data_IF_634061100562
#
_entry.id   IF_634061100562
#
_cell.length_a   1.000
_cell.length_b   1.000
_cell.length_c   1.000
_cell.angle_alpha   90.00
_cell.angle_beta   90.00
_cell.angle_gamma   90.00
#
_symmetry.space_group_name_H-M   'P 1'
#
loop_
_entity.id
_entity.type
_entity.pdbx_description
1 polymer ?
#
# COMPACT_ATOMS: atom_id res chain seq x y z
N UNK A 1 -20.08 -3.42 15.74
CA UNK A 1 -18.76 -4.09 14.53
C UNK A 1 -19.75 -5.06 13.61
N UNK A 2 -19.14 -5.00 12.52
CA UNK A 2 -19.56 -5.89 11.13
C UNK A 2 -18.97 -7.23 11.96
N UNK A 3 -19.57 -8.63 11.91
CA UNK A 3 -19.53 -10.12 12.00
C UNK A 3 -18.99 -10.35 10.46
N UNK A 4 -17.56 -10.65 10.33
CA UNK A 4 -16.97 -11.13 9.30
C UNK A 4 -16.65 -12.61 9.51
N UNK A 5 -17.03 -13.55 8.32
CA UNK A 5 -16.39 -14.87 8.50
C UNK A 5 -14.86 -14.97 8.85
N UNK A 6 -14.77 -16.04 9.57
CA UNK A 6 -13.18 -15.92 9.70
C UNK A 6 -12.54 -16.69 8.30
N UNK A 7 -11.27 -16.08 7.86
CA UNK A 7 -11.51 -16.37 6.59
C UNK A 7 -9.91 -15.47 5.81
N UNK A 8 -10.13 -15.57 4.67
CA UNK A 8 -8.36 -14.81 3.73
C UNK A 8 -9.48 -14.63 2.39
N UNK A 9 -9.64 -13.09 2.02
CA UNK A 9 -9.86 -12.93 1.01
C UNK A 9 -8.60 -12.22 0.22
N UNK A 10 -7.90 -12.50 -0.90
CA UNK A 10 -6.88 -12.33 -1.54
C UNK A 10 -7.92 -11.37 -2.53
N UNK A 11 -6.80 -9.84 -2.38
CA UNK A 11 -7.38 -9.00 -3.41
C UNK A 11 -6.08 -8.63 -4.47
N UNK A 12 -6.71 -8.81 -5.64
CA UNK A 12 -5.48 -8.31 -7.18
C UNK A 12 -5.94 -7.05 -8.23
N UNK A 13 -5.53 -6.16 -7.74
CA UNK A 13 -5.53 -5.25 -9.02
C UNK A 13 -4.92 -5.49 -10.17
N UNK A 14 -5.56 -5.65 -10.89
CA UNK A 14 -5.34 -6.16 -12.59
C UNK A 14 -4.93 -5.15 -13.49
N UNK A 15 -4.14 -4.86 -14.30
CA UNK A 15 -4.04 -4.28 -15.57
C UNK A 15 -3.07 -4.67 -16.23
N UNK A 16 -3.63 -5.42 -17.59
CA UNK A 16 -2.84 -6.10 -18.58
C UNK A 16 -1.27 -7.00 -18.31
N UNK A 17 -2.18 -8.15 -16.69
CA UNK A 17 -1.07 -8.84 -16.16
C UNK A 17 -1.30 -10.28 -16.84
N UNK A 18 -1.72 -10.55 -18.10
CA UNK A 18 -1.56 -11.79 -18.59
C UNK A 18 -0.95 -12.62 -18.72
N UNK A 19 0.51 -12.13 -18.89
CA UNK A 19 2.07 -12.59 -18.77
C UNK A 19 2.65 -13.13 -17.49
N UNK A 20 1.60 -12.75 -16.51
CA UNK A 20 2.26 -13.11 -15.12
C UNK A 20 1.58 -14.48 -14.40
N UNK A 21 -0.38 -14.36 -14.70
CA UNK A 21 -0.83 -15.08 -13.72
C UNK A 21 -0.64 -16.65 -14.18
N UNK A 22 -0.23 -16.77 -15.23
CA UNK A 22 0.39 -18.32 -15.26
C UNK A 22 1.27 -18.55 -14.23
N UNK A 23 2.22 -17.55 -13.15
CA UNK A 23 3.07 -18.11 -12.46
C UNK A 23 2.60 -17.49 -11.16
N UNK A 24 1.75 -16.23 -10.93
CA UNK A 24 1.09 -16.07 -9.99
C UNK A 24 0.22 -16.75 -9.21
N UNK A 25 -1.22 -16.97 -9.82
CA UNK A 25 -2.38 -17.90 -9.24
C UNK A 25 -1.97 -18.56 -8.72
N UNK A 26 -1.30 -19.86 -9.61
CA UNK A 26 -0.98 -20.92 -8.84
C UNK A 26 -0.21 -20.98 -7.44
N UNK A 27 1.00 -20.03 -7.38
CA UNK A 27 1.36 -19.64 -6.14
C UNK A 27 0.74 -19.23 -4.69
N UNK A 28 -0.54 -18.47 -5.17
CA UNK A 28 -1.47 -18.36 -4.14
C UNK A 28 -2.42 -19.32 -3.80
N UNK A 29 -3.08 -20.35 -4.44
CA UNK A 29 -3.69 -21.19 -4.20
C UNK A 29 -3.26 -22.07 -3.33
N UNK A 30 -1.81 -22.48 -3.83
CA UNK A 30 -0.53 -23.28 -2.66
C UNK A 30 -0.72 -22.63 -1.41
N UNK A 31 -0.34 -21.30 -1.54
CA UNK A 31 -0.16 -20.47 -0.38
C UNK A 31 -1.28 -20.80 0.83
N UNK A 32 -2.88 -20.63 0.23
CA UNK A 32 -3.74 -20.61 0.93
C UNK A 32 -4.48 -21.98 1.13
N UNK A 33 -3.90 -22.60 0.63
CA UNK A 33 -4.87 -23.90 0.95
C UNK A 33 -3.24 -25.14 2.54
N UNK A 34 -2.23 -24.23 2.64
CA UNK A 34 -1.92 -24.16 3.74
C UNK A 34 -2.42 -23.69 5.43
N UNK A 35 -3.37 -22.64 4.76
CA UNK A 35 -3.62 -22.54 6.10
C UNK A 35 -5.16 -22.80 6.47
N UNK A 36 -5.63 -23.83 5.95
CA UNK A 36 -6.66 -24.25 6.29
C UNK A 36 -8.40 -23.28 6.52
N UNK A 37 -7.92 -22.59 6.30
CA UNK A 37 -9.37 -21.53 6.27
C UNK A 37 -10.01 -21.71 5.00
N UNK A 38 -11.06 -21.28 5.17
CA UNK A 38 -12.23 -20.46 4.25
C UNK A 38 -11.29 -19.50 3.58
N UNK A 39 -11.08 -19.42 2.06
CA UNK A 39 -10.86 -18.61 1.24
C UNK A 39 -11.38 -17.92 -0.03
N UNK A 40 -10.94 -16.77 -0.51
CA UNK A 40 -11.52 -16.45 -2.03
C UNK A 40 -10.31 -15.74 -2.89
N UNK A 41 -10.29 -15.79 -4.00
CA UNK A 41 -9.42 -14.83 -4.37
C UNK A 41 -10.27 -13.49 -5.63
N UNK A 42 -10.03 -12.82 -5.45
CA UNK A 42 -11.07 -11.53 -6.06
C UNK A 42 -9.77 -10.35 -7.06
N UNK A 43 -9.90 -10.87 -8.46
CA UNK A 43 -9.34 -10.05 -9.38
C UNK A 43 -10.28 -8.90 -9.87
N UNK A 44 -9.40 -7.27 -10.06
CA UNK A 44 -10.32 -6.17 -10.48
C UNK A 44 -9.59 -5.85 -11.25
N UNK A 45 -10.03 -5.82 -12.29
CA UNK A 45 -9.83 -5.73 -13.65
C UNK A 45 -9.88 -3.98 -14.09
N UNK A 46 -8.72 -3.32 -14.11
CA UNK A 46 -8.64 -1.41 -14.23
C UNK A 46 -8.68 -1.43 -15.19
N UNK A 47 -9.93 -2.27 -16.25
CA UNK A 47 -9.95 -1.53 -17.74
C UNK A 47 -8.59 -2.17 -18.67
N UNK A 48 -8.14 -3.61 -18.59
CA UNK A 48 -7.13 -4.07 -19.07
C UNK A 48 -7.27 -4.55 -20.57
N UNK A 49 -6.30 -4.29 -21.43
CA UNK A 49 -6.96 -4.55 -23.24
C UNK A 49 -5.95 -5.46 -23.37
N UNK A 50 -5.49 -6.72 -22.72
CA UNK A 50 -5.28 -7.55 -22.93
C UNK A 50 -6.04 -9.23 -22.89
N UNK A 51 -5.87 -10.16 -22.70
CA UNK A 51 -6.85 -11.38 -22.61
C UNK A 51 -6.51 -11.74 -21.08
N UNK A 52 -5.65 -10.91 -20.13
CA UNK A 52 -6.22 -11.34 -19.15
C UNK A 52 -7.61 -11.79 -18.14
N UNK A 53 -8.36 -10.96 -18.73
CA UNK A 53 -9.80 -11.32 -17.99
C UNK A 53 -9.98 -13.12 -18.25
N UNK A 54 -10.17 -13.16 -19.73
CA UNK A 54 -10.57 -14.26 -20.41
C UNK A 54 -9.75 -15.95 -20.27
N UNK A 55 -8.74 -15.47 -19.72
CA UNK A 55 -7.49 -16.59 -19.53
C UNK A 55 -7.84 -16.64 -17.67
N UNK A 56 -8.17 -15.85 -17.26
CA UNK A 56 -8.93 -15.86 -15.23
C UNK A 56 -10.06 -17.05 -15.66
N UNK A 57 -10.59 -16.41 -16.62
CA UNK A 57 -12.30 -17.00 -16.87
C UNK A 57 -11.86 -18.94 -17.03
N UNK A 58 -10.98 -18.84 -17.91
CA UNK A 58 -11.00 -20.77 -18.37
C UNK A 58 -10.35 -20.85 -18.07
N UNK A 59 -8.91 -20.79 -17.09
CA UNK A 59 -8.05 -21.33 -16.13
C UNK A 59 -8.33 -21.47 -14.95
N UNK A 60 -9.11 -20.35 -14.39
CA UNK A 60 -9.73 -20.69 -12.71
C UNK A 60 -10.62 -19.81 -12.40
N UNK A 61 -11.59 -20.88 -13.09
CA UNK A 61 -13.21 -20.14 -12.64
C UNK A 61 -13.86 -19.76 -11.48
N UNK A 62 -13.24 -20.58 -10.07
CA UNK A 62 -13.49 -19.85 -8.62
C UNK A 62 -12.79 -18.65 -8.40
N UNK A 63 -11.83 -18.27 -9.68
CA UNK A 63 -11.45 -16.82 -9.10
C UNK A 63 -12.97 -15.86 -9.50
N UNK A 64 -13.08 -14.89 -8.29
CA UNK A 64 -14.02 -13.95 -8.60
C UNK A 64 -13.57 -12.56 -9.34
N UNK A 65 -13.81 -12.34 -10.62
CA UNK A 65 -13.69 -10.97 -11.20
C UNK A 65 -14.53 -10.19 -11.10
N UNK A 66 -14.06 -8.90 -11.36
CA UNK A 66 -14.96 -7.68 -10.88
C UNK A 66 -14.03 -6.68 -12.25
N UNK A 67 -15.14 -6.08 -12.97
CA UNK A 67 -14.16 -5.25 -14.02
C UNK A 67 -14.71 -4.12 -14.13
N UNK A 68 -13.99 -2.69 -13.86
CA UNK A 68 -13.91 -1.58 -13.92
C UNK A 68 -14.27 -1.33 -15.20
N UNK A 69 -15.36 -0.06 -15.24
CA UNK A 69 -15.70 0.60 -16.58
C UNK A 69 -14.52 1.23 -17.51
N UNK A 70 -13.39 2.08 -16.20
CA UNK A 70 -12.46 2.95 -16.84
C UNK A 70 -11.50 2.73 -15.64
N UNK A 71 -9.54 2.86 -16.80
CA UNK A 71 -8.77 2.48 -15.86
C UNK A 71 -8.83 3.78 -14.52
N UNK A 72 -8.87 3.23 -13.15
CA UNK A 72 -9.43 3.88 -11.84
C UNK A 72 -8.18 4.51 -10.63
N UNK A 73 -7.04 3.33 -11.38
CA UNK A 73 -6.23 2.78 -10.50
C UNK A 73 -6.00 2.36 -9.33
N UNK A 74 -5.07 1.91 -8.88
CA UNK A 74 -5.06 0.89 -7.33
C UNK A 74 -5.92 1.15 -6.43
N UNK A 75 -5.56 1.74 -6.13
CA UNK A 75 -6.38 2.40 -4.49
C UNK A 75 -7.90 2.06 -4.85
N UNK A 76 -8.26 2.69 -6.03
CA UNK A 76 -9.70 2.46 -6.23
C UNK A 76 -10.58 0.97 -6.54
N UNK A 77 -9.48 0.03 -7.76
CA UNK A 77 -9.07 -0.93 -7.45
C UNK A 77 -9.59 -1.83 -6.55
N UNK A 78 -8.69 -1.55 -5.26
CA UNK A 78 -8.41 -2.22 -4.54
C UNK A 78 -9.53 -1.96 -2.98
N UNK A 79 -10.21 -0.70 -3.12
CA UNK A 79 -11.42 -0.55 -2.20
C UNK A 79 -12.34 -1.02 -2.98
N UNK A 80 -12.71 -1.50 -4.32
CA UNK A 80 -13.68 -2.19 -4.91
C UNK A 80 -13.55 -3.76 -4.41
N UNK A 81 -12.19 -3.81 -4.55
CA UNK A 81 -12.06 -5.67 -3.98
C UNK A 81 -12.23 -6.13 -3.36
N UNK A 82 -12.01 -5.13 -1.82
CA UNK A 82 -12.20 -4.75 -0.53
C UNK A 82 -13.85 -5.07 -0.22
N UNK A 83 -14.79 -3.98 -0.75
CA UNK A 83 -16.07 -4.26 -0.53
C UNK A 83 -16.63 -5.39 -0.98
N UNK A 84 -16.21 -6.15 -1.73
CA UNK A 84 -16.83 -7.25 -2.20
C UNK A 84 -16.25 -8.81 -1.46
N UNK A 85 -15.37 -8.30 -0.80
CA UNK A 85 -14.10 -9.50 -0.14
C UNK A 85 -15.70 -10.16 0.74
N UNK A 86 -15.85 -11.56 1.24
CA UNK A 86 -16.30 -12.08 2.28
C UNK A 86 -15.49 -12.29 3.53
N UNK A 87 -14.21 -11.98 3.81
CA UNK A 87 -13.66 -12.96 5.32
C UNK A 87 -12.88 -11.72 5.68
N UNK A 88 -12.54 -11.88 6.75
CA UNK A 88 -12.22 -10.83 8.04
C UNK A 88 -10.70 -10.36 7.71
N UNK A 89 -9.48 -11.40 7.12
CA UNK A 89 -8.38 -10.89 6.29
C UNK A 89 -8.84 -10.88 5.31
N UNK A 90 -7.66 -9.99 4.81
CA UNK A 90 -7.66 -9.37 3.32
C UNK A 90 -6.02 -9.21 3.06
N UNK A 91 -5.61 -10.08 2.02
CA UNK A 91 -4.38 -9.93 1.36
C UNK A 91 -4.77 -8.82 -0.03
N UNK A 92 -3.83 -7.63 0.29
CA UNK A 92 -3.99 -6.91 -0.86
C UNK A 92 -2.56 -7.33 -1.61
N UNK A 93 -2.65 -7.73 -2.57
CA UNK A 93 -1.53 -8.69 -3.84
C UNK A 93 -1.42 -8.24 -5.03
N UNK A 94 -0.11 -7.30 -5.37
CA UNK A 94 -0.45 -7.12 -7.36
C UNK A 94 0.17 -8.41 -7.31
N UNK A 95 -0.27 -7.99 -8.99
CA UNK A 95 -0.61 -9.39 -10.27
C UNK A 95 0.73 -9.99 -10.59
N UNK A 96 1.90 -9.34 -9.98
CA UNK A 96 3.32 -9.46 -10.43
C UNK A 96 4.05 -9.94 -9.38
N UNK A 97 3.51 -10.87 -8.03
CA UNK A 97 3.72 -11.16 -7.12
C UNK A 97 3.77 -13.00 -6.82
N UNK A 98 4.75 -13.46 -6.65
CA UNK A 98 4.48 -15.03 -6.41
C UNK A 98 4.52 -15.19 -4.58
N UNK A 99 3.51 -16.09 -3.91
CA UNK A 99 4.06 -16.31 -2.80
C UNK A 99 4.89 -17.52 -2.68
N UNK A 100 5.23 -17.65 -1.21
CA UNK A 100 5.74 -19.01 -0.92
C UNK A 100 4.86 -19.47 0.22
N UNK A 101 5.21 -21.51 -0.27
CA UNK A 101 3.85 -21.98 0.78
C UNK A 101 3.56 -21.14 2.10
N UNK A 102 4.56 -21.01 3.20
CA UNK A 102 4.33 -20.64 4.59
C UNK A 102 4.04 -19.22 4.18
N UNK A 103 3.68 -18.41 3.03
CA UNK A 103 3.05 -16.91 3.54
C UNK A 103 2.03 -16.20 4.35
N UNK A 104 0.92 -17.04 4.44
CA UNK A 104 0.37 -16.90 5.25
C UNK A 104 0.65 -17.14 6.90
N UNK A 105 0.90 -18.40 6.73
CA UNK A 105 1.14 -19.47 8.64
C UNK A 105 1.99 -18.76 9.53
N UNK A 106 2.96 -17.89 8.40
CA UNK A 106 4.06 -16.95 9.60
C UNK A 106 3.30 -15.78 9.90
N UNK A 107 2.28 -15.58 9.06
CA UNK A 107 1.55 -13.68 9.39
C UNK A 107 0.34 -13.97 10.13
N UNK A 108 -0.65 -15.03 10.29
CA UNK A 108 -1.95 -15.01 10.84
C UNK A 108 -1.57 -14.68 12.52
N UNK A 109 -0.91 -15.30 12.76
CA UNK A 109 -0.71 -15.41 14.49
C UNK A 109 -0.53 -13.57 15.09
N UNK A 110 0.04 -12.94 14.07
CA UNK A 110 0.31 -11.24 14.40
C UNK A 110 -1.32 -10.58 14.53
N UNK A 111 -1.86 -10.79 13.64
CA UNK A 111 -3.78 -10.66 13.36
C UNK A 111 -4.29 -10.47 14.69
N UNK A 112 -3.92 -11.43 15.25
CA UNK A 112 -4.41 -12.01 16.95
C UNK A 112 -4.88 -10.71 17.83
N UNK A 113 -3.56 -9.73 17.75
CA UNK A 113 -3.24 -8.44 18.38
C UNK A 113 -4.40 -7.36 17.67
N UNK A 114 -5.26 -7.02 18.27
CA UNK A 114 -6.11 -6.01 18.20
C UNK A 114 -5.45 -4.88 17.26
N UNK A 115 -4.56 -4.24 18.19
CA UNK A 115 -4.15 -3.32 17.69
C UNK A 115 -3.39 -3.41 16.66
N UNK A 116 -2.82 -4.47 16.04
CA UNK A 116 -2.17 -4.65 14.45
C UNK A 116 -3.52 -4.44 13.78
N UNK A 117 -2.90 -3.75 12.85
CA UNK A 117 -4.14 -3.06 11.56
C UNK A 117 -3.08 -4.30 10.07
N UNK A 118 -1.88 -4.57 9.95
CA UNK A 118 -1.26 -5.65 9.00
C UNK A 118 -0.30 -5.83 9.03
N UNK A 119 -0.06 -6.86 8.41
CA UNK A 119 1.72 -7.19 8.20
C UNK A 119 1.83 -6.81 7.13
N UNK A 120 3.03 -7.04 6.53
CA UNK A 120 3.80 -7.35 5.05
C UNK A 120 4.85 -8.44 5.41
N UNK A 121 5.37 -9.09 4.29
CA UNK A 121 6.50 -9.69 4.42
C UNK A 121 7.48 -9.81 3.76
N UNK A 122 8.86 -10.37 3.80
CA UNK A 122 9.92 -10.10 3.11
C UNK A 122 9.51 -9.89 1.31
N UNK A 123 10.02 -8.99 0.82
CA UNK A 123 10.31 -9.31 -0.65
C UNK A 123 11.54 -9.08 -1.33
N UNK A 124 11.24 -10.35 -2.16
CA UNK A 124 12.60 -10.76 -2.82
C UNK A 124 12.25 -10.54 -4.29
N UNK A 125 13.46 -10.64 -4.90
CA UNK A 125 13.27 -10.47 -6.21
C UNK A 125 12.81 -11.93 -7.10
N UNK A 126 12.31 -11.85 -8.17
CA UNK A 126 11.58 -12.65 -9.09
C UNK A 126 12.54 -13.77 -9.04
N UNK A 127 13.69 -13.66 -9.77
CA UNK A 127 14.32 -14.85 -9.71
C UNK A 127 16.05 -15.34 -9.17
N UNK A 128 15.97 -14.08 -8.27
CA UNK A 128 16.90 -14.33 -7.24
C UNK A 128 16.64 -13.75 -5.99
N UNK A 129 17.12 -14.01 -4.68
CA UNK A 129 17.16 -14.21 -3.36
C UNK A 129 17.58 -12.62 -2.62
N UNK A 130 17.85 -11.80 -4.06
CA UNK A 130 18.25 -9.98 -3.07
C UNK A 130 17.14 -9.41 -2.76
N UNK A 131 17.09 -8.90 -1.29
CA UNK A 131 15.75 -8.25 -0.70
C UNK A 131 15.48 -6.81 -1.62
N UNK A 132 14.18 -6.88 -1.71
CA UNK A 132 14.12 -5.69 -2.36
C UNK A 132 13.32 -4.49 -1.47
N UNK A 133 12.33 -5.25 -0.55
CA UNK A 133 11.65 -4.23 0.38
C UNK A 133 11.81 -5.20 1.92
N UNK A 134 11.07 -4.42 2.57
CA UNK A 134 10.96 -4.97 4.19
C UNK A 134 10.97 -4.00 5.25
N UNK A 135 11.22 -4.33 6.24
CA UNK A 135 11.10 -3.44 7.72
C UNK A 135 11.68 -1.97 7.67
N UNK A 136 10.85 -0.89 7.66
CA UNK A 136 11.18 0.73 7.87
C UNK A 136 10.83 1.45 9.30
N UNK A 137 11.99 2.36 9.41
CA UNK A 137 11.22 2.99 10.36
C UNK A 137 11.18 4.38 9.80
N UNK A 138 10.36 5.50 10.32
CA UNK A 138 9.62 6.68 9.62
C UNK A 138 10.89 7.53 10.26
N UNK A 139 11.19 8.75 9.26
CA UNK A 139 12.84 9.48 9.31
C UNK A 139 11.63 10.75 8.99
N UNK A 140 12.16 12.05 9.98
CA UNK A 140 11.67 13.31 9.56
C UNK A 140 13.17 14.16 9.49
N UNK A 141 13.30 14.18 8.13
CA UNK A 141 14.64 14.70 7.68
C UNK A 141 14.47 16.58 6.77
N UNK A 142 14.75 17.24 7.71
CA UNK A 142 14.10 18.79 7.11
C UNK A 142 12.69 18.73 7.04
N UNK A 143 11.74 18.28 7.92
CA UNK A 143 10.66 18.48 7.72
C UNK A 143 9.93 17.50 6.35
N UNK A 144 10.88 17.05 6.32
CA UNK A 144 10.35 16.06 4.83
C UNK A 144 10.60 14.73 5.69
N UNK A 145 9.03 14.05 5.31
CA UNK A 145 8.68 12.30 5.45
C UNK A 145 9.89 11.85 4.97
N UNK A 146 10.52 10.68 5.47
CA UNK A 146 11.22 9.46 4.61
C UNK A 146 11.07 8.50 5.41
N UNK A 147 11.09 7.38 4.43
CA UNK A 147 11.32 5.31 5.20
C UNK A 147 12.95 5.19 5.07
N UNK A 148 13.21 4.85 6.19
CA UNK A 148 14.63 4.30 6.35
C UNK A 148 14.95 2.42 5.46
N UNK A 149 15.61 2.33 4.51
CA UNK A 149 15.88 1.02 4.68
C UNK A 149 16.97 0.24 5.51
N UNK A 150 17.81 1.39 6.08
CA UNK A 150 18.52 0.42 6.73
C UNK A 150 18.39 0.02 8.07
N UNK A 151 17.76 -0.50 8.39
CA UNK A 151 16.50 -1.00 9.47
C UNK A 151 16.43 -2.52 9.16
N UNK A 152 16.03 -2.75 7.81
CA UNK A 152 15.81 -3.82 7.15
C UNK A 152 16.84 -4.68 7.07
N UNK A 153 18.49 -3.98 6.58
CA UNK A 153 19.64 -4.63 6.54
C UNK A 153 20.45 -4.78 7.42
N UNK A 154 20.23 -4.03 8.69
CA UNK A 154 21.60 -4.20 9.85
C UNK A 154 21.11 -5.77 10.67
N UNK A 155 20.04 -5.91 10.62
CA UNK A 155 19.47 -7.20 11.45
C UNK A 155 19.21 -8.35 10.07
N UNK A 156 19.51 -9.39 10.27
CA UNK A 156 19.34 -10.77 9.38
C UNK A 156 18.77 -11.59 10.54
N UNK A 157 17.97 -11.06 11.11
CA UNK A 157 17.82 -12.15 12.21
C UNK A 157 16.04 -12.75 12.38
N UNK A 158 15.81 -12.74 11.80
CA UNK A 158 14.35 -13.80 11.32
C UNK A 158 13.85 -13.40 12.32
N UNK A 159 13.84 -11.85 12.99
CA UNK A 159 12.51 -11.35 13.79
C UNK A 159 11.56 -10.46 13.07
N UNK A 160 10.32 -10.85 13.67
CA UNK A 160 9.16 -9.83 13.27
C UNK A 160 9.31 -8.45 13.51
N UNK A 161 9.02 -7.63 12.97
CA UNK A 161 9.22 -5.93 13.68
C UNK A 161 8.00 -4.90 13.49
N UNK A 162 7.96 -3.99 13.93
CA UNK A 162 7.17 -2.82 13.46
C UNK A 162 7.75 -2.30 12.13
N UNK A 163 6.90 -1.76 11.71
CA UNK A 163 7.20 -0.98 10.33
C UNK A 163 6.81 0.01 9.94
N UNK A 164 7.14 1.30 9.60
CA UNK A 164 6.50 2.21 9.07
C UNK A 164 5.03 2.13 8.15
N UNK A 165 5.12 1.42 7.24
CA UNK A 165 4.72 1.37 5.91
C UNK A 165 4.76 -1.08 5.81
N UNK A 166 3.09 -0.43 5.30
CA UNK A 166 2.93 -2.26 4.28
C UNK A 166 2.37 -2.01 3.06
N UNK A 167 3.95 -2.56 2.32
CA UNK A 167 4.28 -2.17 0.82
C UNK A 167 2.80 -3.01 -0.01
N UNK A 168 2.10 -2.07 -0.52
CA UNK A 168 1.11 -2.56 -1.23
C UNK A 168 0.87 -3.73 -2.71
N UNK A 169 2.59 -4.08 -2.57
CA UNK A 169 2.03 -5.50 -3.17
C UNK A 169 2.05 -6.42 -2.48
N UNK A 170 2.07 -6.69 -1.02
CA UNK A 170 1.72 -7.29 -0.29
C UNK A 170 1.18 -7.44 1.40
N UNK A 171 0.66 -6.64 1.03
CA UNK A 171 -0.56 -6.28 2.35
C UNK A 171 -1.58 -7.21 3.09
N UNK A 172 -1.25 -7.84 4.03
CA UNK A 172 -2.15 -8.88 4.68
C UNK A 172 -2.62 -7.73 6.11
N UNK A 173 -3.65 -7.42 6.07
CA UNK A 173 -4.78 -6.73 6.69
C UNK A 173 -5.98 -6.95 7.17
N UNK A 174 -6.29 -6.46 8.45
CA UNK A 174 -7.78 -6.68 8.82
C UNK A 174 -8.75 -5.96 8.46
N UNK A 175 -9.98 -6.15 7.64
CA UNK A 175 -10.51 -5.84 6.90
C UNK A 175 -11.26 -4.81 8.36
N UNK A 176 -12.02 -5.36 9.30
CA UNK A 176 -12.65 -3.84 10.07
C UNK A 176 -11.78 -2.78 10.26
N UNK A 177 -10.36 -2.73 10.95
CA UNK A 177 -9.44 -1.92 10.78
C UNK A 177 -9.37 -0.64 9.60
N UNK A 178 -9.07 -1.77 8.53
CA UNK A 178 -8.99 -1.15 6.48
C UNK A 178 -10.59 -0.39 6.85
N UNK A 179 -11.54 -0.70 7.11
CA UNK A 179 -12.93 0.70 6.87
C UNK A 179 -12.31 1.69 8.19
N UNK A 180 -12.47 1.16 8.87
CA UNK A 180 -12.07 2.16 10.23
C UNK A 180 -11.25 2.95 10.30
N UNK A 181 -10.04 3.26 9.87
CA UNK A 181 -9.23 4.25 8.93
C UNK A 181 -9.32 4.71 8.09
N UNK A 182 -10.73 4.17 7.08
CA UNK A 182 -10.88 4.81 6.01
C UNK A 182 -10.48 4.74 4.70
N UNK A 183 -10.19 3.13 4.17
CA UNK A 183 -9.86 2.69 3.12
C UNK A 183 -8.65 3.14 2.36
N UNK A 184 -7.81 3.24 1.51
CA UNK A 184 -7.21 3.81 0.44
C UNK A 184 -7.72 5.31 0.29
N UNK A 185 -6.95 6.28 0.11
CA UNK A 185 -7.67 7.46 -0.28
C UNK A 185 -7.24 7.17 -1.86
N UNK A 186 -8.40 7.53 -2.56
CA UNK A 186 -8.06 7.42 -3.97
C UNK A 186 -7.67 8.78 -4.51
N UNK A 187 -7.05 9.92 -3.74
CA UNK A 187 -7.01 10.90 -4.01
C UNK A 187 -5.12 10.85 -4.26
N UNK A 188 -4.67 9.69 -4.84
CA UNK A 188 -3.15 8.83 -4.65
C UNK A 188 -3.15 8.39 -6.44
N UNK A 189 -4.36 8.01 -6.48
CA UNK A 189 -4.77 8.03 -8.03
C UNK A 189 -3.71 8.27 -9.06
N UNK A 190 -3.36 7.37 -9.93
CA UNK A 190 -3.01 6.37 -10.12
C UNK A 190 -2.22 5.45 -9.54
N UNK A 191 -1.28 5.73 -8.86
CA UNK A 191 -0.03 5.14 -8.43
C UNK A 191 0.63 6.11 -7.57
N UNK A 192 1.48 5.47 -6.72
CA UNK A 192 2.33 5.54 -5.34
C UNK A 192 1.90 6.99 -4.03
N UNK A 193 2.63 6.19 -3.05
CA UNK A 193 2.01 6.67 -1.72
C UNK A 193 1.25 6.49 -1.06
N UNK A 194 0.08 5.79 -1.96
CA UNK A 194 -1.06 5.73 -1.25
C UNK A 194 -1.21 4.25 -0.10
N UNK A 195 -0.23 3.37 -0.24
CA UNK A 195 0.30 2.00 0.88
C UNK A 195 0.83 3.02 1.76
N UNK A 196 1.80 4.20 1.66
CA UNK A 196 2.79 4.36 2.65
C UNK A 196 1.28 5.25 3.49
N UNK A 197 0.95 6.62 3.23
CA UNK A 197 -0.20 6.66 3.49
C UNK A 197 -1.02 6.48 4.58
N UNK A 198 -1.64 5.30 3.86
CA UNK A 198 -2.52 4.18 4.93
C UNK A 198 -1.68 3.67 6.07
N UNK A 199 -1.27 3.36 5.71
CA UNK A 199 -0.33 2.70 7.02
C UNK A 199 0.63 3.78 8.43
N UNK A 200 0.77 4.99 7.75
CA UNK A 200 0.90 6.36 8.48
C UNK A 200 -0.65 6.80 8.70
N UNK A 201 -1.35 6.43 8.51
CA UNK A 201 -2.89 6.85 9.22
C UNK A 201 -3.40 5.58 9.66
N UNK A 202 -2.87 4.54 9.35
CA UNK A 202 -3.02 3.49 11.31
C UNK A 202 -2.09 3.92 11.85
N UNK A 203 -1.01 3.98 12.00
CA UNK A 203 -0.09 4.95 13.07
C UNK A 203 -1.07 5.64 14.16
N UNK A 204 -1.08 6.78 13.12
CA UNK A 204 -1.62 7.69 13.57
C UNK A 204 -3.11 8.16 14.42
N UNK A 205 -3.89 7.08 13.64
CA UNK A 205 -4.80 6.19 14.51
C UNK A 205 -5.10 4.86 15.66
N UNK A 206 -3.47 4.81 16.20
CA UNK A 206 -3.08 3.98 17.15
C UNK A 206 -3.50 2.62 16.81
N UNK A 207 -2.97 2.18 15.66
CA UNK A 207 -3.03 0.64 15.05
C UNK A 207 -1.44 0.52 14.44
N UNK A 208 -1.05 -0.77 14.38
CA UNK A 208 0.05 -1.11 14.60
C UNK A 208 0.36 -2.08 12.95
N UNK A 209 1.51 -2.04 12.09
CA UNK A 209 2.33 -2.47 11.04
C UNK A 209 3.25 -3.12 11.61
N UNK A 210 3.19 -4.30 10.96
CA UNK A 210 4.52 -5.20 11.24
C UNK A 210 5.04 -5.47 9.99
N UNK A 211 6.35 -5.95 9.91
CA UNK A 211 6.97 -7.12 9.35
C UNK A 211 7.50 -8.24 9.81
N UNK A 212 7.14 -9.39 8.55
CA UNK A 212 7.20 -10.69 8.96
C UNK A 212 8.10 -11.24 8.34
N UNK A 213 9.71 -11.32 8.22
CA UNK A 213 10.55 -11.70 7.42
C UNK A 213 10.24 -13.08 7.17
N UNK A 214 9.94 -14.15 8.43
CA UNK A 214 9.83 -15.73 7.98
C UNK A 214 8.72 -15.88 6.55
N UNK A 215 7.73 -14.55 6.37
CA UNK A 215 6.88 -14.88 5.12
C UNK A 215 8.10 -14.02 4.40
N UNK A 216 7.69 -14.71 2.99
CA UNK A 216 8.63 -14.15 1.92
C UNK A 216 7.43 -14.38 0.27
N UNK A 217 7.42 -13.52 -0.47
CA UNK A 217 7.25 -13.55 -1.29
C UNK A 217 8.11 -13.00 -2.89
N UNK A 218 7.89 -13.07 -4.09
CA UNK A 218 8.63 -12.61 -5.24
C UNK A 218 8.25 -11.92 -6.09
N UNK A 219 8.88 -10.59 -6.50
CA UNK A 219 8.13 -9.53 -6.89
C UNK A 219 9.42 -9.19 -8.28
N UNK A 220 7.97 -8.83 -9.16
CA UNK A 220 9.15 -8.53 -10.78
C UNK A 220 8.65 -7.17 -10.84
N UNK A 221 9.82 -6.17 -9.97
CA UNK A 221 9.36 -4.90 -9.52
C UNK A 221 9.40 -4.26 -10.90
N UNK A 222 8.18 -3.24 -11.44
CA UNK A 222 7.82 -2.43 -12.00
C UNK A 222 7.67 -3.15 -13.78
N UNK A 223 7.01 -4.36 -13.79
CA UNK A 223 6.92 -4.70 -15.15
C UNK A 223 5.67 -4.12 -15.63
N UNK A 224 4.63 -4.23 -14.98
CA UNK A 224 3.38 -3.40 -15.34
C UNK A 224 3.54 -1.75 -16.00
N UNK A 225 4.43 -1.38 -15.42
CA UNK A 225 4.53 -0.27 -14.97
C UNK A 225 5.54 0.52 -16.19
N UNK A 226 6.63 -0.57 -16.27
CA UNK A 226 7.50 -0.11 -17.09
C UNK A 226 7.02 -0.60 -18.82
N UNK A 227 5.53 -1.16 -18.67
CA UNK A 227 5.03 -1.70 -20.27
C UNK A 227 3.70 -0.31 -20.58
N UNK A 228 3.20 0.09 -19.27
CA UNK A 228 2.38 1.00 -19.32
C UNK A 228 2.54 2.49 -19.67
N UNK A 229 3.56 3.15 -19.66
CA UNK A 229 3.70 4.62 -19.00
C UNK A 229 5.25 5.35 -19.32
N UNK A 230 5.24 6.33 -20.44
CA UNK A 230 6.41 6.74 -20.65
C UNK A 230 6.66 7.44 -19.17
N UNK A 231 7.94 7.26 -18.81
CA UNK A 231 8.69 7.61 -17.87
C UNK A 231 8.79 9.26 -16.93
N UNK A 232 8.68 9.81 -18.03
CA UNK A 232 8.09 11.50 -17.97
C UNK A 232 6.71 11.52 -16.50
N UNK A 233 5.75 10.81 -17.07
CA UNK A 233 4.96 11.28 -16.41
C UNK A 233 4.90 10.73 -14.99
N UNK A 234 5.72 9.64 -15.01
CA UNK A 234 5.83 8.50 -13.85
C UNK A 234 6.10 9.38 -12.71
N UNK A 235 7.26 10.16 -12.55
CA UNK A 235 8.39 11.44 -11.86
C UNK A 235 6.96 12.79 -11.61
N UNK A 236 6.19 13.00 -12.32
CA UNK A 236 4.97 14.17 -12.30
C UNK A 236 4.05 13.32 -10.91
N UNK A 237 3.62 12.52 -11.49
CA UNK A 237 2.66 11.76 -10.28
C UNK A 237 2.97 11.33 -8.99
N UNK A 238 4.25 10.66 -8.80
CA UNK A 238 5.39 10.34 -7.89
C UNK A 238 5.41 11.86 -7.15
N UNK A 239 5.95 13.03 -7.44
CA UNK A 239 6.04 14.41 -6.91
C UNK A 239 5.16 15.01 -6.26
N UNK A 240 3.93 14.70 -7.49
CA UNK A 240 2.46 15.06 -6.45
C UNK A 240 1.99 14.22 -5.46
N UNK A 241 1.68 12.94 -5.75
CA UNK A 241 1.44 11.94 -4.61
C UNK A 241 2.59 12.11 -3.11
N UNK A 242 4.04 12.46 -3.49
CA UNK A 242 4.36 13.12 -2.09
C UNK A 242 3.95 13.98 -1.45
N UNK A 243 3.65 15.25 -1.84
CA UNK A 243 3.18 16.16 -1.74
C UNK A 243 2.05 16.04 -1.10
N UNK A 244 1.11 15.68 -1.56
CA UNK A 244 -0.11 15.24 -0.86
C UNK A 244 0.23 14.09 0.72
N UNK A 245 1.36 13.45 0.49
CA UNK A 245 1.36 12.48 1.82
C UNK A 245 2.09 13.51 2.56
N UNK A 246 2.75 14.80 2.75
CA UNK A 246 3.29 15.32 3.23
C UNK A 246 2.45 16.26 4.63
N UNK A 247 1.22 16.93 3.04
CA UNK A 247 -0.01 17.82 3.67
C UNK A 247 -0.99 16.83 4.27
N UNK A 248 -1.22 15.77 4.49
CA UNK A 248 -2.02 14.67 5.11
C UNK A 248 -1.52 14.17 6.77
N UNK A 249 -0.32 14.25 6.28
CA UNK A 249 0.46 13.10 7.50
C UNK A 249 1.00 14.31 8.25
N UNK A 250 1.65 15.39 7.84
CA UNK A 250 1.84 16.47 8.73
C UNK A 250 1.06 17.18 9.61
N UNK A 251 1.38 17.89 10.54
CA UNK A 251 0.45 18.39 11.55
C UNK A 251 1.33 19.59 12.19
N UNK A 252 0.58 20.90 12.57
CA UNK A 252 1.26 22.11 13.05
C UNK A 252 2.22 22.66 12.42
N UNK A 253 3.86 23.07 13.21
CA UNK A 253 5.30 23.70 12.67
C UNK A 253 5.74 22.99 12.25
N UNK A 254 5.60 21.65 12.03
CA UNK A 254 6.31 20.69 11.07
C UNK A 254 5.29 20.64 9.63
N UNK A 255 4.10 21.09 9.52
CA UNK A 255 3.46 21.38 8.41
C UNK A 255 3.80 22.46 8.29
N UNK A 256 3.98 23.62 8.68
CA UNK A 256 3.79 25.60 8.08
C UNK A 256 5.54 24.91 8.05
N UNK A 257 6.87 24.88 8.42
CA UNK A 257 7.66 24.57 7.68
C UNK A 257 8.10 23.66 6.16
N UNK A 258 8.12 22.63 6.43
CA UNK A 258 7.59 21.88 5.05
C UNK A 258 7.07 22.45 3.90
N UNK A 259 5.96 23.28 4.10
CA UNK A 259 5.41 24.24 3.13
C UNK A 259 6.13 25.52 3.03
N UNK A 260 7.21 26.05 3.89
CA UNK A 260 7.78 26.82 3.55
C UNK A 260 9.28 26.33 2.46
N UNK A 261 9.59 25.20 2.67
CA UNK A 261 10.47 24.54 2.56
C UNK A 261 10.24 24.47 1.04
N UNK A 262 9.08 23.60 1.08
CA UNK A 262 8.57 23.24 -0.84
C UNK A 262 8.64 24.68 -1.75
N UNK A 263 7.91 26.03 -1.25
CA UNK A 263 7.94 27.18 -1.76
C UNK A 263 9.50 27.29 -2.05
N UNK A 264 10.37 27.40 -1.29
CA UNK A 264 12.05 27.80 -1.67
C UNK A 264 12.30 26.56 -2.53
N UNK A 265 12.03 25.73 -2.49
CA UNK A 265 12.34 24.64 -3.97
C UNK A 265 11.72 24.91 -5.12
N UNK A 266 10.76 25.18 -4.94
CA UNK A 266 9.61 25.38 -6.37
C UNK A 266 10.23 26.85 -6.65
N UNK A 267 10.46 27.41 -5.92
CA UNK A 267 11.45 29.28 -6.71
C UNK A 267 12.83 28.13 -7.39
N UNK A 268 13.20 27.33 -6.58
CA UNK A 268 14.81 26.67 -7.03
C UNK A 268 14.40 26.34 -8.35
N UNK A 269 12.97 25.67 -8.56
CA UNK A 269 12.82 24.75 -9.37
C UNK A 269 12.45 25.41 -10.61
N UNK A 270 11.90 26.91 -10.61
CA UNK A 270 11.45 27.79 -11.67
C UNK A 270 12.83 28.23 -12.53
N UNK A 271 14.10 28.74 -11.60
CA UNK A 271 15.23 29.04 -11.66
C UNK A 271 16.05 28.25 -12.33
N UNK A 272 15.99 27.01 -12.34
CA UNK A 272 16.74 25.73 -12.83
C UNK A 272 15.67 25.37 -14.18
N UNK A 273 14.87 25.47 -14.51
CA UNK A 273 13.92 25.35 -15.76
C UNK A 273 13.36 24.12 -15.70
N UNK A 274 13.05 23.49 -14.19
CA UNK A 274 12.52 22.26 -13.79
C UNK A 274 11.06 21.74 -13.92
N UNK A 275 10.40 21.75 -15.45
CA UNK A 275 8.94 21.80 -15.54
C UNK A 275 8.16 20.37 -15.05
N UNK A 276 8.79 19.34 -14.76
CA UNK A 276 8.25 17.80 -14.18
C UNK A 276 7.90 18.14 -12.73
N UNK A 277 8.94 19.05 -11.95
CA UNK A 277 8.44 19.78 -10.53
C UNK A 277 7.44 20.50 -10.18
N UNK A 278 7.27 21.49 -11.44
CA UNK A 278 6.49 22.75 -11.66
C UNK A 278 5.08 21.89 -11.85
N UNK A 279 4.62 21.04 -12.65
CA UNK A 279 3.64 20.55 -13.05
C UNK A 279 3.10 19.78 -11.97
N UNK A 280 4.07 18.80 -11.13
CA UNK A 280 3.46 18.19 -9.86
C UNK A 280 3.18 19.32 -9.23
N UNK A 281 3.71 20.78 -9.12
CA UNK A 281 2.96 21.51 -7.73
C UNK A 281 1.69 21.62 -8.18
N UNK A 282 1.85 22.31 -10.06
CA UNK A 282 0.48 22.55 -9.97
C UNK A 282 -1.06 21.66 -9.93
N UNK A 283 -0.38 20.40 -9.81
CA UNK A 283 -1.19 19.47 -9.57
C UNK A 283 -1.72 19.03 -8.18
N UNK A 284 -0.89 19.27 -7.40
CA UNK A 284 -0.65 19.08 -6.19
C UNK A 284 -1.43 20.83 -5.42
N UNK A 285 -1.58 21.65 -6.09
CA UNK A 285 -2.34 22.79 -5.84
C UNK A 285 -3.89 22.77 -6.12
N UNK A 286 -3.76 22.31 -7.78
CA UNK A 286 -5.22 21.85 -8.16
C UNK A 286 -6.35 21.08 -6.96
N UNK A 287 -5.42 19.88 -6.70
CA UNK A 287 -6.24 19.01 -5.26
C UNK A 287 -6.74 19.25 -4.26
N UNK A 288 -6.26 20.83 -3.71
CA UNK A 288 -6.58 21.37 -2.66
C UNK A 288 -7.47 21.10 -1.90
N UNK A 289 -9.20 21.15 -2.51
CA UNK A 289 -10.31 20.19 -1.91
C UNK A 289 -10.23 19.14 -1.94
N UNK A 290 -9.80 18.52 -2.57
CA UNK A 290 -9.90 16.73 -1.76
C UNK A 290 -9.06 16.62 -0.79
N UNK A 291 -7.85 17.17 -0.83
CA UNK A 291 -7.12 17.06 0.25
C UNK A 291 -7.58 17.52 1.32
N UNK A 292 -8.44 18.27 1.35
CA UNK A 292 -9.15 18.93 2.52
C UNK A 292 -10.60 18.22 3.01
N UNK A 293 -10.51 17.09 1.79
CA UNK A 293 -11.89 16.42 2.15
C UNK A 293 -11.28 14.82 2.93
N UNK A 294 -9.97 14.91 2.75
CA UNK A 294 -9.19 13.68 3.10
C UNK A 294 -8.87 13.70 4.28
N UNK A 295 -8.40 15.25 5.38
CA UNK A 295 -7.91 15.90 6.53
C UNK A 295 -9.19 15.87 7.38
N UNK A 296 -10.45 16.15 6.85
CA UNK A 296 -11.70 16.16 6.94
C UNK A 296 -12.51 14.80 7.58
N UNK A 297 -11.82 13.75 6.62
CA UNK A 297 -12.39 12.65 6.98
C UNK A 297 -11.31 12.02 7.86
N UNK A 298 -10.16 12.45 7.82
CA UNK A 298 -8.84 11.72 8.58
C UNK A 298 -9.64 12.23 9.93
N UNK A 299 -10.10 13.83 11.10
CA UNK A 299 -10.25 14.06 12.06
C UNK A 299 -11.39 13.62 12.13
N UNK A 300 -13.00 13.15 11.60
CA UNK A 300 -13.91 12.44 11.98
C UNK A 300 -13.22 11.27 12.64
N UNK A 301 -12.37 10.26 11.85
CA UNK A 301 -12.13 9.30 12.03
C UNK A 301 -11.31 8.92 13.44
N UNK A 302 -10.37 10.07 13.48
CA UNK A 302 -9.79 10.15 14.97
C UNK A 302 -10.56 10.74 16.13
N UNK A 303 -11.24 11.36 15.90
CA UNK A 303 -12.40 11.75 16.85
C UNK A 303 -12.88 10.42 17.50
N UNK A 304 -13.86 9.72 16.48
CA UNK A 304 -14.32 8.06 16.58
C UNK A 304 -13.57 7.28 17.56
N UNK A 305 -11.85 7.29 17.11
CA UNK A 305 -11.75 5.94 17.55
C UNK A 305 -10.61 6.89 18.64
N UNK A 306 -10.82 8.31 19.62
CA UNK A 306 -10.35 9.19 20.07
C UNK A 306 -8.56 8.30 19.96
N UNK A 307 -8.12 8.60 19.24
CA UNK A 307 -7.07 8.92 18.85
C UNK A 307 -6.32 9.47 17.65
N UNK A 308 -5.43 10.41 18.14
CA UNK A 308 -4.89 11.54 16.80
C UNK A 308 -3.17 11.56 17.29
N UNK A 309 -2.65 11.33 17.14
CA UNK A 309 -1.16 10.84 17.11
C UNK A 309 -0.05 11.82 16.03
N UNK A 310 0.31 12.80 16.01
CA UNK A 310 1.17 13.14 14.91
C UNK A 310 2.58 12.68 14.61
N UNK A 311 2.34 13.03 13.22
CA UNK A 311 4.01 12.00 12.61
C UNK A 311 5.31 12.11 13.75
N UNK A 312 4.99 13.20 14.05
CA UNK A 312 6.31 13.03 15.47
C UNK A 312 6.31 11.82 16.29
N UNK A 313 4.91 11.79 16.58
CA UNK A 313 4.61 10.18 17.78
C UNK A 313 5.20 9.08 17.21
N UNK A 314 4.38 9.18 15.75
CA UNK A 314 5.08 7.93 15.63
C UNK A 314 6.61 7.24 15.03
N UNK A 315 7.13 8.55 14.38
CA UNK A 315 8.85 8.71 14.51
C UNK A 315 9.44 8.18 15.97
N UNK A 316 9.02 9.18 16.83
CA UNK A 316 9.37 8.51 18.46
C UNK A 316 8.89 7.09 18.92
N UNK A 317 7.88 6.55 18.34
CA UNK A 317 7.71 5.55 18.68
C UNK A 317 8.75 4.12 18.42
N UNK A 318 8.93 3.55 19.91
CA UNK A 318 10.13 2.46 19.90
C UNK A 318 9.80 1.22 18.56
N UNK A 319 10.30 1.36 17.56
CA UNK A 319 10.11 0.26 16.71
C UNK A 319 10.70 -1.17 16.61
N UNK A 320 10.61 -1.34 18.07
CA UNK A 320 11.18 -2.68 18.34
C UNK A 320 9.66 -3.74 18.92
N UNK A 321 9.55 -4.90 18.12
CA UNK A 321 8.45 -5.92 18.37
C UNK A 321 9.12 -7.15 19.37
#
# INVERSE_FOLDING_TARGET
MREYNIGISVIIPNYNGLELFPQTIPTIFEALAETKLENEIIIVDDCSTDDSVKYISENFPSIITIKNIKNSGFSKSVNIGVSHSSYQFVLILNSDVKLTKTFFTNQISHLSNPKVFGVMSKIIGWDNDKQQDGATYPILELFKIKTSTSYSYKHDDNQARFTTYLSGANMFIKKDIFYEIGEFDEIFSPYYSEDTELSIRAWRLGYLCIYEPKAICRHKISYTMKKSQKKKNVDIIYNRNKFILHELALTGISKLFWRLQLFIELIFRIITLNFRFIKSYILYIKMFGEINRSIHRFNTNSKKLKQNKSFTDVKNFKFNY
#
